data_IF_230372518216
#
_entry.id   IF_230372518216
#
_cell.length_a   1.000
_cell.length_b   1.000
_cell.length_c   1.000
_cell.angle_alpha   90.00
_cell.angle_beta   90.00
_cell.angle_gamma   90.00
#
_symmetry.space_group_name_H-M   'P 1'
#
loop_
_entity.id
_entity.type
_entity.pdbx_description
1 polymer ?
#
# COMPACT_ATOMS: atom_id res chain seq x y z
N UNK A 1 12.36 -20.92 2.21
CA UNK A 1 11.70 -19.83 2.42
C UNK A 1 10.78 -18.76 3.47
N UNK A 2 11.31 -18.44 4.45
CA UNK A 2 10.10 -18.48 5.95
C UNK A 2 10.01 -16.64 5.91
N UNK A 3 9.35 -15.94 5.25
CA UNK A 3 8.99 -14.33 5.02
C UNK A 3 8.17 -14.30 6.46
N UNK A 4 9.12 -14.46 7.41
CA UNK A 4 8.62 -13.21 8.92
C UNK A 4 8.09 -12.33 8.09
N UNK A 5 6.92 -11.88 8.03
CA UNK A 5 6.60 -10.27 7.90
C UNK A 5 6.90 -9.68 8.78
N UNK A 6 7.38 -9.30 9.39
CA UNK A 6 7.25 -8.29 10.18
C UNK A 6 6.73 -6.75 10.05
N UNK A 7 5.32 -6.30 10.13
CA UNK A 7 4.93 -5.57 10.25
C UNK A 7 5.22 -4.71 11.16
N UNK A 8 5.75 -3.13 10.75
CA UNK A 8 6.41 -2.01 11.75
C UNK A 8 5.32 -1.36 11.99
N UNK A 9 4.67 -1.15 13.85
CA UNK A 9 3.22 -0.41 13.30
C UNK A 9 4.02 1.43 14.59
N UNK A 10 3.21 2.23 14.54
CA UNK A 10 3.39 3.52 14.62
C UNK A 10 2.12 3.85 15.43
N UNK A 11 1.70 4.17 16.49
CA UNK A 11 0.20 4.19 17.23
C UNK A 11 -0.46 3.41 16.49
N UNK A 12 -0.29 2.24 16.40
CA UNK A 12 -1.41 1.55 16.10
C UNK A 12 -1.32 1.00 14.37
N UNK A 13 -0.65 2.02 13.78
CA UNK A 13 -0.60 2.11 11.70
C UNK A 13 0.01 1.30 11.65
N UNK A 14 0.11 1.06 10.53
CA UNK A 14 1.20 -0.11 9.59
C UNK A 14 2.44 1.67 9.06
N UNK A 15 3.58 0.90 9.52
CA UNK A 15 4.43 1.84 8.89
C UNK A 15 5.02 1.38 7.75
N UNK A 16 5.12 2.06 6.65
CA UNK A 16 6.20 1.94 5.24
C UNK A 16 7.18 1.06 5.08
N UNK A 17 7.11 -0.24 4.69
CA UNK A 17 8.93 -0.81 4.93
C UNK A 17 9.70 -0.19 3.84
N UNK A 18 9.06 0.91 2.85
CA UNK A 18 9.48 1.06 1.92
C UNK A 18 10.57 2.44 1.68
N UNK A 19 10.23 3.55 2.79
CA UNK A 19 10.37 4.12 2.87
C UNK A 19 11.37 4.74 4.34
N UNK A 20 11.62 3.56 4.70
CA UNK A 20 12.24 3.64 6.33
C UNK A 20 11.83 4.24 7.36
N UNK A 21 10.14 3.87 7.21
CA UNK A 21 8.83 4.10 7.81
C UNK A 21 9.03 5.56 8.29
N UNK A 22 9.18 6.50 7.15
CA UNK A 22 9.22 8.18 7.56
C UNK A 22 7.35 8.28 6.82
N UNK A 23 6.86 7.02 6.12
CA UNK A 23 5.08 7.08 5.89
C UNK A 23 4.31 5.82 6.27
N UNK A 24 2.88 6.18 6.73
CA UNK A 24 2.33 5.15 7.13
C UNK A 24 1.46 4.54 5.62
N UNK A 25 0.97 3.53 5.96
CA UNK A 25 0.27 2.53 5.23
C UNK A 25 -1.64 2.91 5.30
N UNK A 26 -2.22 3.91 4.08
CA UNK A 26 -3.53 4.12 3.83
C UNK A 26 -4.23 2.60 3.33
N UNK A 27 -5.46 2.54 3.49
CA UNK A 27 -6.16 1.47 2.26
C UNK A 27 -6.76 2.59 1.29
N UNK A 28 -6.87 2.22 -0.10
CA UNK A 28 -6.95 2.55 -0.73
C UNK A 28 -8.32 1.93 -1.98
N UNK A 29 -9.21 2.45 -2.53
CA UNK A 29 -10.10 1.93 -3.62
C UNK A 29 -10.05 2.60 -4.70
N UNK A 30 -9.66 2.04 -5.99
CA UNK A 30 -10.14 2.13 -7.27
C UNK A 30 -11.29 2.11 -7.65
N UNK A 31 -11.38 3.54 -7.82
CA UNK A 31 -13.11 3.93 -8.38
C UNK A 31 -13.56 2.68 -9.45
N UNK A 32 -12.83 2.30 -10.47
CA UNK A 32 -12.62 1.41 -11.49
C UNK A 32 -13.12 -0.04 -11.76
N UNK A 33 -12.81 -0.18 -10.39
CA UNK A 33 -12.27 -1.52 -10.28
C UNK A 33 -12.91 -2.28 -8.99
N UNK A 34 -13.19 -1.58 -8.21
CA UNK A 34 -13.71 -2.15 -7.05
C UNK A 34 -13.21 -2.98 -6.14
N UNK A 35 -11.89 -2.57 -6.54
CA UNK A 35 -10.48 -3.28 -5.61
C UNK A 35 -9.83 -2.01 -5.04
N UNK A 36 -9.56 -3.10 -3.57
CA UNK A 36 -8.80 -2.32 -2.30
C UNK A 36 -7.00 -2.77 -2.68
N UNK A 37 -6.56 -1.55 -2.19
CA UNK A 37 -5.02 -1.88 -2.49
C UNK A 37 -4.52 -0.47 -0.82
N UNK A 38 -3.37 -0.67 -0.62
CA UNK A 38 -2.50 -0.56 0.45
C UNK A 38 -1.37 0.86 -0.35
N UNK A 39 -1.38 1.77 0.39
CA UNK A 39 -0.37 2.51 -0.40
C UNK A 39 0.21 3.28 0.69
N UNK A 40 1.48 3.67 0.42
CA UNK A 40 2.07 4.33 1.04
C UNK A 40 1.76 6.19 1.26
N UNK A 41 1.87 7.18 2.23
CA UNK A 41 0.92 8.45 1.88
C UNK A 41 2.35 9.37 1.34
N UNK A 42 3.55 9.00 1.94
CA UNK A 42 4.70 9.52 1.54
C UNK A 42 5.58 9.15 0.19
N UNK A 43 5.63 7.71 -0.04
CA UNK A 43 6.69 7.73 -1.29
C UNK A 43 5.78 6.72 -2.36
N UNK A 44 4.22 6.57 -2.60
CA UNK A 44 3.55 6.35 -3.44
C UNK A 44 3.89 4.43 -3.72
N UNK A 45 4.17 4.12 -2.75
CA UNK A 45 4.30 2.44 -2.93
C UNK A 45 3.56 1.86 -2.79
N UNK A 46 3.12 0.96 -3.82
CA UNK A 46 1.36 -0.05 -3.32
C UNK A 46 1.58 -1.57 -3.07
N UNK A 47 0.34 -1.74 -2.78
CA UNK A 47 0.00 -3.39 -2.35
C UNK A 47 -1.11 -3.95 -2.03
N UNK A 48 -0.97 -4.92 -3.09
CA UNK A 48 -2.34 -5.68 -3.15
C UNK A 48 -3.04 -6.09 -2.01
N UNK A 49 -2.35 -6.69 -0.99
CA UNK A 49 -2.99 -7.60 -0.25
C UNK A 49 -1.96 -6.69 1.03
N UNK A 50 -2.48 -6.71 2.57
CA UNK A 50 -2.23 -6.50 3.69
C UNK A 50 -1.01 -7.10 3.84
N UNK A 51 -1.51 -8.30 4.24
CA UNK A 51 -0.27 -9.72 4.05
C UNK A 51 0.93 -9.53 3.18
N UNK A 52 1.30 -8.81 2.47
CA UNK A 52 2.27 -8.94 1.14
C UNK A 52 3.09 -7.02 1.48
N UNK A 53 2.45 -6.44 2.47
CA UNK A 53 3.13 -5.05 2.70
C UNK A 53 4.66 -5.44 2.89
N UNK A 54 6.13 -5.24 2.21
CA UNK A 54 7.16 -5.92 2.09
C UNK A 54 7.69 -4.46 1.32
N UNK A 55 9.20 -4.68 1.47
CA UNK A 55 9.93 -3.96 0.59
C UNK A 55 10.17 -4.57 -0.70
N UNK A 56 10.24 -5.62 -0.69
CA UNK A 56 10.52 -6.68 -1.97
C UNK A 56 9.19 -6.85 -3.00
N UNK A 57 8.08 -6.56 -2.76
CA UNK A 57 6.58 -6.49 -3.08
C UNK A 57 5.94 -5.53 -3.13
N UNK A 58 6.79 -4.17 -2.96
CA UNK A 58 5.79 -2.54 -3.84
C UNK A 58 6.01 -2.54 -4.74
N UNK A 59 5.09 -1.90 -5.59
CA UNK A 59 4.77 -1.44 -7.22
C UNK A 59 4.86 0.16 -6.54
N UNK A 60 5.45 1.04 -7.75
CA UNK A 60 4.83 2.34 -7.47
C UNK A 60 3.69 2.24 -8.05
N UNK A 61 2.93 2.94 -7.40
CA UNK A 61 1.29 3.68 -7.29
C UNK A 61 0.65 3.70 -8.75
N UNK A 62 1.90 4.42 -9.77
CA UNK A 62 1.70 4.64 -10.91
C UNK A 62 1.54 3.77 -12.10
N UNK A 63 2.69 2.98 -12.04
CA UNK A 63 2.92 1.33 -12.35
C UNK A 63 2.06 0.32 -12.15
N UNK A 64 1.36 0.56 -10.46
CA UNK A 64 0.48 -0.65 -10.32
C UNK A 64 -0.96 -0.34 -11.17
N UNK A 65 -1.15 1.03 -11.46
CA UNK A 65 -2.91 1.50 -11.86
C UNK A 65 -2.25 0.86 -13.28
N UNK A 66 -1.21 1.57 -13.75
CA UNK A 66 -0.76 0.61 -15.49
C UNK A 66 -1.02 -0.43 -15.50
N UNK A 67 -0.92 -0.99 -14.57
CA UNK A 67 -0.98 -2.40 -14.97
C UNK A 67 -1.93 -3.07 -14.69
N UNK A 68 -3.07 -3.34 -13.80
CA UNK A 68 -4.48 -3.23 -13.41
C UNK A 68 -5.12 -2.05 -14.87
N UNK A 69 -4.73 -1.72 -15.75
CA UNK A 69 -5.48 -1.20 -16.65
C UNK A 69 -6.17 -0.03 -16.43
N UNK A 70 -5.77 0.85 -15.56
CA UNK A 70 -6.72 2.00 -14.96
C UNK A 70 -5.92 3.53 -14.59
N UNK A 71 -4.99 3.85 -15.39
CA UNK A 71 -3.68 4.57 -15.34
C UNK A 71 -4.44 6.01 -14.67
N UNK A 72 -5.57 6.14 -15.12
CA UNK A 72 -6.20 7.49 -14.64
C UNK A 72 -7.69 7.55 -14.13
N UNK A 73 -7.44 6.34 -13.28
CA UNK A 73 -8.41 6.14 -11.97
C UNK A 73 -7.88 6.50 -10.77
N UNK A 74 -9.09 7.73 -9.84
CA UNK A 74 -8.87 7.81 -8.61
C UNK A 74 -8.70 6.78 -7.40
N UNK A 75 -7.89 7.07 -6.78
CA UNK A 75 -8.15 6.22 -5.37
C UNK A 75 -8.28 6.76 -4.28
N UNK A 76 -9.46 6.39 -3.57
CA UNK A 76 -10.38 6.71 -2.59
C UNK A 76 -9.54 6.55 -1.74
N UNK A 77 -9.14 7.82 -0.77
CA UNK A 77 -8.90 7.32 0.59
C UNK A 77 -10.02 6.47 1.62
N UNK A 78 -9.45 5.09 2.48
CA UNK A 78 -10.44 4.34 3.26
C UNK A 78 -9.79 4.83 4.60
N UNK A 79 -8.92 5.57 4.73
CA UNK A 79 -8.03 5.49 6.03
C UNK A 79 -6.63 4.91 6.48
N UNK A 80 -6.12 5.10 7.58
CA UNK A 80 -5.04 4.39 7.65
C UNK A 80 -5.36 2.95 8.03
N UNK A 81 -4.58 1.96 7.71
CA UNK A 81 -4.57 0.42 8.19
C UNK A 81 -4.37 0.71 9.68
N UNK A 82 -5.28 -0.27 10.90
CA UNK A 82 -4.73 -0.54 12.03
C UNK A 82 -4.86 -1.81 12.36
N UNK A 83 -4.33 -2.60 13.31
CA UNK A 83 -4.53 -3.82 13.66
C UNK A 83 -5.14 -3.84 15.15
#
# INVERSE_FOLDING_TARGET
MQKNNNISLFEGKIVCPRCDGNGLIYKGKITGLDTIIYICDECEAAWDEISNISVDTFSDLTLFLEKKGCPNEDVIDLGYVTL
#
